data_IF_388674716958
#
_entry.id   IF_388674716958
#
_cell.length_a   1.000
_cell.length_b   1.000
_cell.length_c   1.000
_cell.angle_alpha   90.00
_cell.angle_beta   90.00
_cell.angle_gamma   90.00
#
_symmetry.space_group_name_H-M   'P 1'
#
loop_
_entity.id
_entity.type
_entity.pdbx_description
1 polymer ?
#
# COMPACT_ATOMS: atom_id res chain seq x y z
N UNK A 1 -17.02 -18.07 -2.16
CA UNK A 1 -16.16 -17.81 -0.97
C UNK A 1 -16.36 -18.54 0.31
N UNK A 2 -15.46 -19.32 0.80
CA UNK A 2 -15.43 -19.77 1.97
C UNK A 2 -14.51 -18.90 3.19
N UNK A 3 -14.75 -18.41 4.01
CA UNK A 3 -14.51 -17.90 5.74
C UNK A 3 -12.68 -18.06 5.45
N UNK A 4 -12.52 -17.01 5.38
CA UNK A 4 -11.37 -15.72 6.01
C UNK A 4 -11.44 -16.51 7.29
N UNK A 5 -10.54 -17.36 7.97
CA UNK A 5 -10.36 -16.49 9.36
C UNK A 5 -8.95 -15.95 9.58
N UNK A 6 -9.03 -14.49 9.99
CA UNK A 6 -8.01 -13.98 10.39
C UNK A 6 -8.21 -14.43 11.63
N UNK A 7 -6.80 -14.94 12.73
CA UNK A 7 -6.60 -14.35 13.65
C UNK A 7 -5.56 -13.34 13.80
N UNK A 8 -6.28 -12.00 13.92
CA UNK A 8 -5.30 -10.78 14.78
C UNK A 8 -4.54 -11.07 15.79
N UNK A 9 -3.64 -11.20 16.18
CA UNK A 9 -2.41 -10.90 17.03
C UNK A 9 -2.38 -9.22 17.66
N UNK A 10 -3.28 -8.77 17.79
CA UNK A 10 -2.42 -7.22 17.99
C UNK A 10 -2.17 -7.36 19.12
N UNK A 11 -0.65 -7.70 19.97
CA UNK A 11 0.29 -7.33 20.50
C UNK A 11 -0.03 -5.55 20.86
N UNK A 12 -0.26 -5.16 21.55
CA UNK A 12 -0.75 -4.23 22.07
C UNK A 12 0.43 -2.84 21.99
N UNK A 13 0.38 -2.01 22.12
CA UNK A 13 1.30 -0.71 22.22
C UNK A 13 2.60 -0.70 23.33
N UNK A 14 3.16 -1.70 23.19
CA UNK A 14 4.54 -1.52 24.36
C UNK A 14 5.53 -0.51 24.48
N UNK A 15 5.35 0.48 25.12
CA UNK A 15 6.24 1.45 25.23
C UNK A 15 8.21 1.20 25.50
N UNK A 16 8.31 0.58 24.31
CA UNK A 16 9.82 0.71 24.03
C UNK A 16 10.74 1.69 24.60
N UNK A 17 10.48 3.07 24.43
CA UNK A 17 10.95 3.78 25.04
C UNK A 17 10.75 4.66 26.12
N UNK A 18 11.41 5.40 26.85
CA UNK A 18 10.74 6.44 27.97
C UNK A 18 10.13 7.49 27.21
N UNK A 19 8.76 7.49 28.05
CA UNK A 19 8.60 9.02 27.90
C UNK A 19 9.26 10.25 28.18
N UNK A 20 9.52 11.14 27.89
CA UNK A 20 10.56 12.24 28.60
C UNK A 20 9.58 13.67 28.52
N UNK A 21 9.61 14.61 29.16
CA UNK A 21 9.02 15.86 28.69
C UNK A 21 8.88 16.63 27.61
N UNK A 22 7.96 16.33 26.78
CA UNK A 22 7.44 17.02 25.77
C UNK A 22 7.23 15.84 25.06
N UNK A 23 8.25 14.60 24.85
CA UNK A 23 7.89 13.92 24.17
C UNK A 23 7.05 12.42 24.01
N UNK A 24 6.34 11.88 23.12
CA UNK A 24 5.78 10.88 23.39
C UNK A 24 6.33 10.03 22.08
N UNK A 25 6.69 8.75 22.91
CA UNK A 25 6.97 7.30 21.53
C UNK A 25 5.90 6.62 21.72
N UNK A 26 5.78 6.10 20.61
CA UNK A 26 4.64 4.81 20.15
C UNK A 26 5.44 3.97 19.37
N UNK A 27 5.27 3.06 19.75
CA UNK A 27 5.60 1.54 19.05
C UNK A 27 4.37 0.24 18.88
N UNK A 28 3.91 0.06 17.99
CA UNK A 28 3.34 -1.17 17.20
C UNK A 28 3.80 -2.14 16.70
N UNK A 29 3.81 -3.41 17.12
CA UNK A 29 4.51 -4.74 16.57
C UNK A 29 3.08 -5.61 15.78
N UNK A 30 2.83 -5.50 14.24
CA UNK A 30 1.34 -6.34 13.87
C UNK A 30 1.66 -7.54 13.01
N UNK A 31 1.45 -8.70 13.87
CA UNK A 31 1.38 -9.79 12.90
C UNK A 31 0.39 -9.78 12.27
N UNK A 32 0.43 -10.75 10.90
CA UNK A 32 -1.03 -11.78 10.97
C UNK A 32 -0.68 -12.70 9.63
N UNK A 33 -1.61 -13.99 10.33
CA UNK A 33 -1.68 -15.01 9.67
C UNK A 33 -2.60 -15.67 9.18
N UNK A 34 -3.38 -15.84 7.83
CA UNK A 34 -4.62 -16.11 7.71
C UNK A 34 -4.21 -17.62 6.61
N UNK A 35 -5.46 -18.82 6.82
CA UNK A 35 -5.30 -20.02 6.16
C UNK A 35 -6.46 -18.98 4.57
N UNK A 36 -6.41 -19.32 3.67
CA UNK A 36 -6.86 -19.57 2.35
C UNK A 36 -7.07 -20.72 1.61
N UNK A 37 -8.19 -20.76 0.60
CA UNK A 37 -8.43 -22.12 0.09
C UNK A 37 -9.29 -21.35 -1.16
N UNK A 38 -8.16 -21.48 -2.51
CA UNK A 38 -8.68 -20.87 -3.58
C UNK A 38 -8.91 -21.91 -4.61
N UNK A 39 -9.77 -21.93 -5.35
CA UNK A 39 -10.85 -22.85 -6.73
C UNK A 39 -9.49 -22.17 -7.59
N UNK A 40 -9.20 -23.67 -8.29
CA UNK A 40 -8.30 -23.02 -9.55
C UNK A 40 -9.33 -22.92 -10.41
N UNK A 41 -9.25 -22.07 -11.40
CA UNK A 41 -10.20 -21.34 -12.31
C UNK A 41 -9.33 -20.58 -13.71
N UNK A 42 -9.19 -21.39 -14.63
CA UNK A 42 -8.60 -20.58 -15.68
C UNK A 42 -9.86 -20.21 -16.67
N UNK A 43 -9.83 -18.70 -17.66
CA UNK A 43 -10.25 -18.41 -18.47
C UNK A 43 -9.67 -17.89 -19.81
N UNK A 44 -9.87 -18.29 -21.44
CA UNK A 44 -9.06 -18.41 -22.31
C UNK A 44 -9.21 -17.02 -22.80
N UNK A 45 -7.97 -16.05 -23.16
CA UNK A 45 -8.12 -14.76 -23.31
C UNK A 45 -8.18 -15.16 -25.14
N UNK A 46 -9.12 -14.06 -25.35
CA UNK A 46 -9.52 -13.82 -27.33
C UNK A 46 -8.47 -13.17 -28.03
N UNK A 47 -7.37 -12.41 -27.06
CA UNK A 47 -6.46 -12.02 -27.85
C UNK A 47 -5.06 -13.06 -28.13
N UNK A 48 -4.88 -12.58 -29.56
CA UNK A 48 -4.31 -13.40 -30.38
C UNK A 48 -2.51 -13.29 -30.36
N UNK A 49 -2.41 -13.86 -28.64
CA UNK A 49 -0.82 -13.55 -28.67
C UNK A 49 0.08 -14.71 -29.27
N UNK A 50 1.17 -14.13 -29.76
CA UNK A 50 2.11 -14.80 -30.94
C UNK A 50 2.15 -15.81 -29.57
N UNK A 51 3.22 -16.96 -30.06
CA UNK A 51 3.31 -18.12 -29.57
C UNK A 51 4.56 -18.18 -28.87
N UNK A 52 5.45 -17.34 -28.41
CA UNK A 52 6.40 -16.54 -28.27
C UNK A 52 6.03 -16.41 -26.86
N UNK A 53 4.83 -15.63 -26.51
CA UNK A 53 4.60 -14.66 -25.06
C UNK A 53 3.46 -15.57 -24.56
N UNK A 54 3.83 -16.69 -24.76
CA UNK A 54 2.96 -18.05 -24.20
C UNK A 54 3.63 -18.98 -23.63
N UNK A 55 3.08 -19.51 -22.60
CA UNK A 55 3.90 -20.85 -22.24
C UNK A 55 3.89 -21.74 -23.27
N UNK A 56 5.18 -22.80 -23.00
CA UNK A 56 5.52 -23.93 -24.20
C UNK A 56 4.23 -24.59 -23.90
N UNK A 57 3.83 -25.41 -24.81
CA UNK A 57 2.37 -25.89 -25.00
C UNK A 57 1.07 -25.03 -24.99
N UNK A 58 0.91 -23.82 -24.68
CA UNK A 58 -0.14 -23.17 -25.11
C UNK A 58 -0.53 -22.87 -26.33
N UNK A 59 -1.48 -22.46 -26.59
CA UNK A 59 -2.57 -21.71 -28.02
C UNK A 59 -2.94 -20.70 -28.02
N UNK A 60 -3.14 -20.23 -26.71
CA UNK A 60 -3.96 -19.44 -25.94
C UNK A 60 -2.88 -19.07 -24.56
N UNK A 61 -3.70 -17.10 -24.27
CA UNK A 61 -3.01 -17.43 -23.13
C UNK A 61 -4.56 -17.46 -22.13
N UNK A 62 -4.03 -16.86 -20.92
CA UNK A 62 -5.28 -17.53 -20.02
C UNK A 62 -5.21 -16.31 -19.24
N UNK A 63 -6.29 -15.83 -18.16
CA UNK A 63 -6.61 -15.48 -16.93
C UNK A 63 -6.96 -16.74 -15.60
N UNK A 64 -6.46 -16.56 -15.10
CA UNK A 64 -5.94 -17.60 -14.52
C UNK A 64 -5.73 -17.66 -12.79
N UNK A 65 -6.71 -18.34 -11.97
CA UNK A 65 -6.53 -17.85 -10.12
C UNK A 65 -4.88 -17.42 -9.61
N UNK A 66 -5.34 -16.64 -9.08
CA UNK A 66 -2.97 -16.60 -8.22
C UNK A 66 -3.37 -17.73 -7.12
N UNK A 67 -2.15 -17.78 -7.37
CA UNK A 67 -1.83 -19.19 -6.53
C UNK A 67 -2.80 -20.28 -5.99
N UNK A 68 -3.46 -21.02 -6.69
CA UNK A 68 -4.71 -22.05 -5.99
C UNK A 68 -4.51 -22.96 -4.86
N UNK A 69 -5.25 -23.31 -4.53
CA UNK A 69 -5.05 -24.44 -3.61
C UNK A 69 -5.33 -23.55 -2.23
N UNK A 70 -4.64 -24.45 -0.91
CA UNK A 70 -4.86 -24.35 0.20
C UNK A 70 -3.45 -23.60 0.54
N UNK A 71 -3.69 -22.59 1.21
CA UNK A 71 -1.99 -21.92 1.91
C UNK A 71 -2.34 -21.64 3.24
N UNK A 72 -1.36 -21.73 4.44
CA UNK A 72 -1.12 -20.76 5.58
C UNK A 72 -0.11 -20.18 5.37
N UNK A 73 -0.06 -18.75 5.78
CA UNK A 73 0.49 -17.95 5.43
C UNK A 73 0.53 -16.39 6.56
N UNK A 74 1.62 -16.57 6.81
CA UNK A 74 2.26 -15.22 7.63
C UNK A 74 1.78 -14.48 6.30
N UNK A 75 1.00 -13.43 6.77
CA UNK A 75 0.21 -12.20 5.41
C UNK A 75 0.98 -11.19 6.09
N UNK A 76 1.68 -10.89 7.04
CA UNK A 76 1.98 -9.30 7.57
C UNK A 76 3.11 -9.30 8.77
N UNK A 77 3.95 -8.80 8.62
CA UNK A 77 5.28 -8.80 9.78
C UNK A 77 5.79 -7.26 10.04
N UNK A 78 4.94 -6.53 10.48
CA UNK A 78 5.46 -5.04 10.85
C UNK A 78 5.69 -4.55 11.75
N UNK A 79 6.72 -3.20 11.77
CA UNK A 79 6.53 -2.59 13.05
C UNK A 79 6.41 -0.84 12.26
N UNK A 80 5.63 -0.15 13.68
CA UNK A 80 5.40 0.79 13.71
C UNK A 80 5.90 1.58 14.67
N UNK A 81 6.00 2.83 14.81
CA UNK A 81 7.29 3.36 15.14
C UNK A 81 7.00 5.15 15.07
N UNK A 82 6.29 5.94 16.27
CA UNK A 82 5.80 7.25 15.99
C UNK A 82 6.82 7.50 17.44
N UNK A 83 7.24 9.46 16.97
CA UNK A 83 7.81 10.38 17.48
C UNK A 83 7.25 11.56 17.78
N UNK A 84 6.35 11.95 18.39
CA UNK A 84 5.20 13.27 18.89
C UNK A 84 6.17 14.39 19.84
N UNK A 85 6.35 15.19 19.54
CA UNK A 85 6.66 16.64 20.68
C UNK A 85 5.36 17.30 20.41
N UNK A 86 4.91 17.40 21.33
CA UNK A 86 3.35 18.36 21.25
C UNK A 86 2.80 18.07 19.96
N UNK A 87 1.75 18.68 19.70
CA UNK A 87 1.36 19.31 18.01
C UNK A 87 2.02 20.01 16.93
N UNK A 88 3.47 20.13 17.51
CA UNK A 88 4.65 20.84 16.30
C UNK A 88 5.13 20.19 15.84
N UNK A 89 6.00 18.61 16.19
CA UNK A 89 6.34 17.46 15.63
C UNK A 89 5.74 16.35 15.85
N UNK A 90 6.03 15.55 14.67
CA UNK A 90 5.70 14.15 14.26
C UNK A 90 6.88 13.76 13.60
N UNK A 91 7.48 12.10 13.93
CA UNK A 91 7.93 11.39 13.32
C UNK A 91 7.51 10.42 13.21
N UNK A 92 7.54 9.78 11.96
CA UNK A 92 6.43 8.29 11.56
C UNK A 92 7.18 7.70 10.56
N UNK A 93 7.79 6.19 10.98
CA UNK A 93 8.29 5.09 10.21
C UNK A 93 7.14 3.67 10.25
N UNK A 94 6.80 3.18 9.81
CA UNK A 94 6.37 1.89 9.33
C UNK A 94 7.20 0.91 8.46
N UNK A 95 7.59 0.16 9.16
CA UNK A 95 8.21 -0.83 8.27
C UNK A 95 7.90 -2.31 8.44
N UNK A 96 7.80 -2.75 6.89
CA UNK A 96 7.49 -4.52 6.97
C UNK A 96 8.64 -4.82 6.32
N UNK A 97 8.35 -6.07 7.30
CA UNK A 97 9.27 -7.74 7.50
C UNK A 97 8.71 -8.22 6.33
N UNK A 98 7.13 -8.67 6.01
CA UNK A 98 6.66 -9.47 5.06
C UNK A 98 4.86 -8.23 5.18
N UNK A 99 4.96 -8.24 3.76
CA UNK A 99 3.28 -8.06 3.65
C UNK A 99 3.31 -8.25 1.79
N UNK A 100 2.52 -9.84 2.07
CA UNK A 100 2.08 -10.26 1.27
C UNK A 100 0.90 -9.24 0.39
N UNK A 101 0.28 -8.22 0.80
CA UNK A 101 -0.99 -7.99 0.31
C UNK A 101 -0.63 -7.04 -0.80
N UNK A 102 0.65 -5.93 0.41
CA UNK A 102 0.57 -4.51 -0.76
C UNK A 102 1.97 -4.41 -1.66
N UNK A 103 2.13 -5.78 -1.44
CA UNK A 103 3.46 -5.30 -2.77
C UNK A 103 3.19 -5.50 -4.03
N UNK A 104 3.88 -4.84 -5.39
CA UNK A 104 4.22 -4.67 -6.53
C UNK A 104 5.01 -4.60 -7.29
N UNK A 105 5.61 -5.77 -8.88
CA UNK A 105 4.47 -7.27 -8.65
C UNK A 105 5.02 -8.19 -7.99
N UNK A 106 3.93 -9.10 -7.47
CA UNK A 106 4.52 -9.48 -5.73
C UNK A 106 5.45 -10.71 -5.96
N UNK A 107 5.66 -11.25 -7.18
CA UNK A 107 6.88 -12.60 -7.50
C UNK A 107 8.43 -11.16 -7.22
N UNK A 108 8.34 -10.37 -8.08
CA UNK A 108 9.73 -9.55 -8.18
C UNK A 108 9.88 -8.09 -7.17
N UNK A 109 8.77 -7.93 -6.54
CA UNK A 109 8.99 -6.91 -5.64
C UNK A 109 9.44 -7.39 -4.33
N UNK A 110 9.93 -6.15 -3.45
CA UNK A 110 10.42 -5.84 -2.40
C UNK A 110 9.63 -6.80 -1.28
N UNK A 111 10.49 -7.81 -0.36
CA UNK A 111 9.86 -7.83 0.62
C UNK A 111 9.76 -7.71 1.99
N UNK A 112 10.61 -6.33 1.70
CA UNK A 112 10.80 -5.64 3.21
C UNK A 112 10.91 -4.05 2.89
N UNK A 113 10.28 -3.27 3.61
CA UNK A 113 10.22 -1.87 2.79
C UNK A 113 9.40 -1.02 4.00
N UNK A 114 9.27 0.48 3.50
CA UNK A 114 8.63 1.09 4.35
C UNK A 114 7.51 1.58 3.93
N UNK A 115 6.19 1.39 3.69
CA UNK A 115 5.27 2.19 3.27
C UNK A 115 4.94 3.76 3.76
N UNK A 116 5.49 3.78 4.82
CA UNK A 116 5.18 5.27 5.36
C UNK A 116 6.49 5.56 6.32
N UNK A 117 7.29 6.46 5.66
CA UNK A 117 8.48 7.15 6.49
C UNK A 117 8.21 8.78 5.92
N UNK A 118 7.51 9.12 7.37
CA UNK A 118 7.61 10.87 6.94
C UNK A 118 8.45 11.39 8.65
N UNK A 119 7.99 12.73 8.43
CA UNK A 119 8.25 13.72 9.34
C UNK A 119 7.27 15.27 9.06
N UNK A 120 6.69 15.27 10.21
CA UNK A 120 6.01 17.08 9.70
C UNK A 120 6.08 17.80 11.13
N UNK A 121 6.14 19.30 10.26
CA UNK A 121 6.44 20.18 11.13
C UNK A 121 4.60 20.97 11.75
N UNK A 122 4.76 21.33 12.45
CA UNK A 122 3.48 22.26 13.04
C UNK A 122 2.24 21.07 12.84
N UNK A 123 0.78 21.80 13.82
CA UNK A 123 -0.58 20.86 14.03
C UNK A 123 -1.23 20.77 12.59
N UNK A 124 -1.48 19.55 12.11
CA UNK A 124 -2.27 19.19 11.21
C UNK A 124 -3.36 18.61 11.42
N UNK A 125 -4.62 19.63 11.19
CA UNK A 125 -6.17 19.41 11.99
C UNK A 125 -6.08 17.69 11.31
N UNK A 126 -7.01 17.18 12.19
CA UNK A 126 -7.66 15.78 11.06
C UNK A 126 -9.03 15.84 10.47
N UNK A 127 -9.24 15.00 9.56
CA UNK A 127 -10.85 14.99 9.02
C UNK A 127 -11.82 14.87 9.86
N UNK A 128 -12.34 16.19 10.28
CA UNK A 128 -13.83 16.21 10.97
C UNK A 128 -12.88 16.99 11.99
N UNK A 129 -12.03 17.50 12.35
CA UNK A 129 -11.46 17.86 13.74
C UNK A 129 -11.57 19.63 13.66
N UNK A 130 -12.20 20.11 14.64
CA UNK A 130 -12.60 21.45 14.41
C UNK A 130 -11.31 22.32 15.22
N UNK A 131 -10.39 23.02 14.14
CA UNK A 131 -9.08 23.64 15.00
C UNK A 131 -9.34 24.63 15.98
N UNK A 132 -8.80 25.13 17.50
CA UNK A 132 -9.25 25.79 17.75
C UNK A 132 -8.55 27.35 17.16
N UNK A 133 -7.74 27.40 16.91
CA UNK A 133 -7.06 28.85 15.98
C UNK A 133 -6.21 28.45 14.75
N UNK A 134 -5.64 29.24 13.98
CA UNK A 134 -4.87 29.17 12.95
C UNK A 134 -4.21 28.38 12.53
N UNK A 135 -3.54 27.59 11.71
CA UNK A 135 -2.65 26.78 11.78
C UNK A 135 -1.72 26.29 10.59
N UNK A 136 -0.44 26.14 10.23
CA UNK A 136 0.33 25.77 9.40
C UNK A 136 0.73 24.27 9.74
N UNK A 137 0.90 23.57 8.66
CA UNK A 137 1.70 22.34 8.70
C UNK A 137 2.71 22.12 7.48
N UNK A 138 3.68 21.32 7.34
CA UNK A 138 4.63 20.51 6.51
C UNK A 138 4.88 19.51 7.20
N UNK A 139 4.31 18.12 6.27
CA UNK A 139 4.83 17.26 6.11
C UNK A 139 5.57 16.58 4.90
N UNK A 140 6.53 16.11 5.14
CA UNK A 140 7.26 15.15 3.71
C UNK A 140 7.96 13.83 4.26
N UNK A 141 8.04 13.01 3.17
CA UNK A 141 8.51 11.79 2.69
C UNK A 141 7.64 11.37 2.12
N UNK A 142 7.81 9.97 2.75
CA UNK A 142 6.58 8.75 1.94
C UNK A 142 5.36 8.25 2.93
N UNK A 143 4.27 9.16 2.58
CA UNK A 143 3.10 9.04 3.47
C UNK A 143 1.72 8.69 2.48
N UNK A 144 0.54 8.59 3.24
CA UNK A 144 -0.80 7.99 2.62
C UNK A 144 -1.33 9.90 1.71
N UNK A 145 -1.67 9.53 0.97
CA UNK A 145 -2.64 10.43 0.04
C UNK A 145 -3.47 10.94 0.21
N UNK A 146 -3.59 12.05 0.32
CA UNK A 146 -4.57 13.48 0.99
C UNK A 146 -6.17 12.22 0.81
N UNK A 147 -6.53 12.08 -0.25
CA UNK A 147 -7.81 11.27 -0.94
C UNK A 147 -7.52 9.95 0.18
N UNK A 148 -6.80 9.26 0.59
CA UNK A 148 -6.71 8.07 0.97
C UNK A 148 -8.39 7.41 2.17
N UNK A 149 -8.63 7.07 2.01
CA UNK A 149 -9.86 6.97 3.19
C UNK A 149 -9.27 6.09 4.25
N UNK A 150 -9.81 6.48 5.65
CA UNK A 150 -8.65 5.99 6.62
C UNK A 150 -9.19 5.05 7.70
N UNK A 151 -10.56 4.78 7.00
CA UNK A 151 -11.22 3.83 7.71
C UNK A 151 -12.04 2.87 6.66
N UNK A 152 -11.58 1.43 7.43
CA UNK A 152 -11.85 0.40 6.06
C UNK A 152 -13.47 -0.13 6.54
N UNK A 153 -14.28 -0.06 6.37
CA UNK A 153 -15.47 -0.78 6.96
C UNK A 153 -16.06 -2.15 6.81
N UNK A 154 -15.29 -2.62 5.61
CA UNK A 154 -15.53 -3.68 5.15
C UNK A 154 -14.24 -4.63 4.84
N UNK A 155 -13.20 -4.19 5.28
CA UNK A 155 -11.78 -5.25 4.60
C UNK A 155 -11.27 -4.98 3.43
N UNK A 156 -12.58 -4.50 2.49
CA UNK A 156 -12.00 -4.28 1.00
C UNK A 156 -12.18 -2.17 1.17
N UNK A 157 -11.58 -1.75 0.48
CA UNK A 157 -11.36 -0.66 -0.37
C UNK A 157 -12.42 -0.34 -1.19
N UNK A 158 -13.31 -1.31 -1.90
CA UNK A 158 -14.07 -0.74 -2.78
C UNK A 158 -13.02 -0.73 -4.16
N UNK A 159 -13.50 -0.88 -5.14
CA UNK A 159 -12.84 -1.06 -6.84
C UNK A 159 -11.95 0.28 -7.07
N UNK A 160 -12.77 1.52 -6.79
CA UNK A 160 -11.93 2.75 -7.02
C UNK A 160 -11.00 3.19 -5.66
N UNK A 161 -11.42 2.78 -4.54
CA UNK A 161 -9.99 3.27 -4.06
C UNK A 161 -8.72 1.99 -3.87
N UNK A 162 -9.29 0.76 -4.23
CA UNK A 162 -8.02 -0.16 -4.39
C UNK A 162 -7.57 0.26 -5.60
N UNK A 163 -8.17 0.95 -6.71
CA UNK A 163 -7.42 1.26 -7.68
C UNK A 163 -6.67 2.63 -7.54
N UNK A 164 -7.02 3.57 -7.30
CA UNK A 164 -6.47 4.86 -7.16
C UNK A 164 -5.76 5.03 -5.97
N UNK A 165 -5.95 5.26 -4.54
CA UNK A 165 -5.64 5.84 -3.30
C UNK A 165 -5.03 5.07 -2.46
N UNK A 166 -4.90 4.19 -2.87
CA UNK A 166 -4.24 2.35 -1.54
C UNK A 166 -2.84 2.93 -1.13
N UNK A 167 -2.02 3.05 -1.94
CA UNK A 167 -0.56 2.89 -1.96
C UNK A 167 0.02 4.34 -1.51
N UNK A 168 0.93 4.98 -0.41
CA UNK A 168 1.57 6.17 0.14
C UNK A 168 2.50 6.32 -1.49
N UNK A 169 2.62 7.81 -1.43
CA UNK A 169 3.34 8.54 -2.09
C UNK A 169 4.20 9.28 -1.50
N UNK A 170 5.43 9.41 -2.21
CA UNK A 170 6.28 10.28 -1.70
C UNK A 170 6.30 12.06 -2.20
N UNK A 171 6.57 13.01 -1.52
CA UNK A 171 6.64 13.98 -1.38
C UNK A 171 6.75 15.16 -0.24
N UNK A 172 5.91 16.29 -0.63
CA UNK A 172 5.53 17.19 0.35
C UNK A 172 3.86 17.33 0.61
N UNK A 173 3.48 17.88 1.89
CA UNK A 173 2.07 18.14 2.08
C UNK A 173 2.19 18.98 2.71
N UNK A 174 1.50 20.10 2.63
CA UNK A 174 1.38 21.28 3.39
C UNK A 174 -0.06 21.43 3.35
N UNK A 175 -0.19 22.23 4.61
CA UNK A 175 -2.02 23.08 5.00
C UNK A 175 -2.43 23.45 6.42
N UNK A 176 -3.43 23.71 6.81
CA UNK A 176 -3.91 23.65 7.79
C UNK A 176 -5.18 24.46 8.06
N UNK A 177 -5.17 25.48 9.04
CA UNK A 177 -6.26 26.68 9.25
C UNK A 177 -6.29 28.07 8.90
N UNK A 178 -7.18 28.65 8.59
CA UNK A 178 -7.94 30.35 9.05
C UNK A 178 -8.36 30.21 10.02
N UNK A 179 -8.39 30.65 11.50
CA UNK A 179 -9.69 30.18 12.37
C UNK A 179 -9.71 29.18 12.27
N UNK A 180 -11.85 28.86 12.77
CA UNK A 180 -12.17 27.89 12.86
C UNK A 180 -13.10 27.43 11.75
N UNK A 181 -12.94 27.71 10.49
CA UNK A 181 -13.80 27.42 9.59
C UNK A 181 -13.28 27.40 7.89
N UNK A 182 -12.44 27.66 7.61
CA UNK A 182 -11.26 27.51 6.67
C UNK A 182 -10.23 26.60 6.68
N UNK A 183 -9.86 25.56 6.03
CA UNK A 183 -9.10 24.56 6.08
C UNK A 183 -8.62 24.50 4.52
N UNK A 184 -7.36 24.14 4.55
CA UNK A 184 -6.89 23.96 3.08
C UNK A 184 -5.29 22.97 3.24
N UNK A 185 -5.23 22.18 2.26
CA UNK A 185 -4.43 20.96 2.26
C UNK A 185 -3.61 21.59 0.62
N UNK A 186 -2.58 21.17 0.52
CA UNK A 186 -2.02 20.92 -0.99
C UNK A 186 -0.89 20.21 -0.87
N UNK A 187 -0.71 19.03 -2.15
CA UNK A 187 0.08 17.94 -2.29
C UNK A 187 1.00 18.05 -2.91
N UNK A 188 2.05 17.91 -2.96
CA UNK A 188 2.92 17.71 -4.29
C UNK A 188 3.67 16.14 -4.10
N UNK A 189 3.63 15.52 -4.89
CA UNK A 189 4.39 13.92 -4.86
C UNK A 189 4.55 13.67 -6.31
N UNK A 190 5.46 12.36 -6.09
CA UNK A 190 6.16 11.93 -7.76
C UNK A 190 4.82 10.93 -8.00
N UNK A 191 3.98 10.86 -7.03
CA UNK A 191 2.26 10.20 -8.10
C UNK A 191 3.15 8.57 -8.20
N UNK A 192 2.04 7.70 -8.20
CA UNK A 192 2.22 6.54 -8.34
C UNK A 192 2.37 6.00 -9.71
N UNK A 193 2.81 4.66 -9.92
CA UNK A 193 3.09 4.16 -11.90
C UNK A 193 1.73 3.67 -11.53
N UNK A 194 0.91 3.77 -12.95
CA UNK A 194 -0.23 2.75 -13.52
C UNK A 194 0.38 1.59 -13.36
N UNK A 195 -0.39 0.45 -13.00
CA UNK A 195 0.00 -1.08 -13.73
C UNK A 195 -1.46 -1.71 -13.81
N UNK A 196 -1.42 -3.25 -14.59
CA UNK A 196 -2.63 -4.28 -14.04
C UNK A 196 -1.96 -4.98 -12.98
N UNK A 197 -3.29 -5.37 -12.03
CA UNK A 197 -3.07 -6.40 -11.25
C UNK A 197 -3.93 -7.34 -10.62
N UNK A 198 -4.04 -8.19 -10.35
CA UNK A 198 -5.35 -8.86 -9.97
C UNK A 198 -6.17 -8.25 -8.52
N UNK A 199 -6.79 -8.41 -8.71
CA UNK A 199 -7.34 -7.54 -7.59
C UNK A 199 -7.40 -8.41 -6.04
N UNK A 200 -6.94 -9.77 -6.29
CA UNK A 200 -6.60 -10.30 -5.47
C UNK A 200 -5.22 -10.03 -4.27
N UNK A 201 -5.47 -9.87 -3.16
CA UNK A 201 -4.31 -9.61 -2.17
C UNK A 201 -3.01 -9.62 -3.13
N UNK A 202 -2.86 -11.19 -3.47
CA UNK A 202 -1.12 -11.46 -4.17
C UNK A 202 -0.88 -10.80 -5.67
N UNK A 203 -1.88 -10.12 -6.37
CA UNK A 203 -1.96 -8.98 -7.05
C UNK A 203 -1.69 -10.12 -8.48
N UNK A 204 -1.41 -11.40 -8.49
CA UNK A 204 -0.67 -11.66 -9.82
C UNK A 204 0.39 -11.64 -10.57
N UNK A 205 1.37 -11.86 -10.94
CA UNK A 205 2.26 -11.72 -11.89
C UNK A 205 2.26 -11.02 -13.29
N UNK A 206 1.43 -10.03 -13.39
CA UNK A 206 1.10 -8.70 -14.17
C UNK A 206 2.57 -7.90 -13.99
N UNK A 207 3.13 -7.58 -15.48
CA UNK A 207 4.04 -6.51 -15.34
C UNK A 207 5.90 -7.20 -14.74
N UNK A 208 5.71 -8.28 -14.24
CA UNK A 208 7.26 -8.90 -14.03
C UNK A 208 8.47 -8.96 -15.37
N UNK A 209 9.43 -8.46 -14.81
CA UNK A 209 10.64 -8.62 -15.63
C UNK A 209 10.27 -10.38 -16.95
N UNK A 210 10.23 -11.29 -16.33
CA UNK A 210 9.60 -12.85 -16.70
C UNK A 210 8.74 -12.63 -18.01
N UNK A 211 7.78 -11.73 -17.56
CA UNK A 211 6.60 -11.68 -18.99
C UNK A 211 7.64 -10.85 -20.48
N UNK A 212 8.83 -10.44 -20.36
CA UNK A 212 8.94 -9.91 -20.87
C UNK A 212 10.26 -11.23 -21.96
N UNK A 213 10.42 -12.44 -21.19
CA UNK A 213 11.25 -13.36 -21.53
C UNK A 213 10.28 -14.19 -22.71
N UNK A 214 11.05 -15.42 -23.46
CA UNK A 214 10.64 -16.14 -24.62
C UNK A 214 9.57 -17.13 -23.34
N UNK A 215 8.42 -17.61 -24.07
CA UNK A 215 7.49 -18.45 -23.42
C UNK A 215 7.51 -18.51 -22.08
N UNK A 216 7.39 -17.12 -20.88
CA UNK A 216 6.57 -16.75 -19.75
C UNK A 216 5.80 -17.41 -19.38
N UNK A 217 6.28 -18.24 -17.89
CA UNK A 217 5.35 -19.00 -16.98
C UNK A 217 5.14 -18.45 -15.73
N UNK A 218 4.79 -17.28 -15.31
CA UNK A 218 4.86 -16.56 -13.93
C UNK A 218 4.44 -17.85 -12.76
N UNK A 219 5.30 -16.95 -11.79
CA UNK A 219 4.98 -18.29 -10.58
C UNK A 219 3.59 -18.11 -10.13
N UNK A 220 3.09 -16.83 -9.62
CA UNK A 220 1.76 -16.64 -9.42
C UNK A 220 0.80 -16.39 -10.25
N UNK A 221 0.60 -16.74 -11.51
CA UNK A 221 0.17 -16.41 -12.85
C UNK A 221 -0.64 -15.17 -13.06
N UNK A 222 -1.56 -14.89 -14.31
CA UNK A 222 -1.69 -13.65 -14.42
C UNK A 222 -2.70 -12.79 -13.80
N UNK A 223 -3.70 -13.91 -12.76
CA UNK A 223 -4.71 -13.53 -12.44
C UNK A 223 -5.83 -12.77 -13.17
N UNK A 224 -6.93 -12.36 -12.84
CA UNK A 224 -7.91 -11.20 -13.56
C UNK A 224 -7.36 -10.13 -12.94
N UNK A 225 -6.72 -9.30 -14.23
CA UNK A 225 -5.75 -7.74 -13.87
C UNK A 225 -7.33 -6.41 -14.02
N UNK A 226 -7.15 -5.88 -13.32
CA UNK A 226 -7.43 -4.51 -13.21
C UNK A 226 -6.62 -3.35 -13.15
N UNK A 227 -6.57 -2.41 -13.51
CA UNK A 227 -5.87 -1.04 -13.25
C UNK A 227 -5.86 -0.65 -12.20
N UNK A 228 -4.51 -0.26 -11.71
CA UNK A 228 -4.31 0.53 -10.38
C UNK A 228 -3.05 1.12 -10.51
N UNK A 229 -2.79 2.00 -9.11
CA UNK A 229 -1.79 2.87 -9.09
C UNK A 229 -0.80 1.63 -7.94
N UNK A 230 0.09 1.82 -8.28
CA UNK A 230 1.65 0.69 -7.77
C UNK A 230 2.01 1.39 -6.65
N UNK A 231 2.88 0.97 -5.40
CA UNK A 231 3.42 1.82 -4.54
C UNK A 231 5.04 2.13 -5.50
N UNK A 232 5.05 3.35 -4.98
CA UNK A 232 6.44 4.05 -5.12
C UNK A 232 7.53 3.07 -4.21
N UNK A 233 8.38 2.36 -4.71
CA UNK A 233 9.32 1.83 -4.05
C UNK A 233 10.46 2.83 -3.23
N UNK A 234 10.48 3.60 -4.01
CA UNK A 234 11.42 5.38 -3.62
C UNK A 234 11.73 6.02 -2.42
N UNK A 235 11.86 6.48 -1.72
CA UNK A 235 11.85 7.11 -0.29
C UNK A 235 12.56 8.87 -0.71
N UNK A 236 12.52 9.25 -1.81
CA UNK A 236 13.40 10.26 -2.51
C UNK A 236 11.99 10.74 -3.41
N UNK A 237 11.84 12.51 -3.64
CA UNK A 237 10.90 12.85 -4.70
C UNK A 237 11.49 12.24 -5.70
N UNK A 238 11.02 11.57 -6.91
CA UNK A 238 11.54 11.85 -7.89
C UNK A 238 10.57 13.38 -8.76
N UNK A 239 11.18 14.03 -9.51
CA UNK A 239 11.46 15.82 -9.84
C UNK A 239 10.44 15.39 -11.06
N UNK A 240 10.90 14.26 -12.40
CA UNK A 240 10.26 14.07 -13.36
C UNK A 240 9.31 14.06 -13.65
N UNK A 241 8.28 13.86 -12.46
CA UNK A 241 6.75 13.42 -13.04
C UNK A 241 6.20 13.81 -11.09
N UNK A 242 5.78 15.21 -11.16
CA UNK A 242 5.63 16.10 -10.17
C UNK A 242 4.23 16.06 -10.40
N UNK A 243 3.31 15.28 -9.61
CA UNK A 243 1.67 15.03 -9.27
C UNK A 243 1.54 16.29 -7.81
N UNK A 244 0.06 17.59 -8.59
CA UNK A 244 -0.52 18.08 -7.73
C UNK A 244 -1.22 17.77 -7.71
N UNK A 245 -2.13 18.15 -6.07
CA UNK A 245 -3.65 18.36 -5.77
C UNK A 245 -3.71 19.22 -4.44
#
# INVERSE_FOLDING_TARGET
MRQLTAVILCLGSLPLLAQTDGWTFRTRLEFRANFRDSKEAAFPLRFPFPSVQLPVGQTVGFEQTVDPGRHGELSVAQVRLDAIYGNNFAAHAQLHAEDKYRRNPTSEDKKMDADELWVRLGPKPEFLERPARTSVFLQMGKFPKMERQPIRLLESYGLAATAFNRFEDVGFMTGGSIGRNFFWRLQATSGNPLYFRDPNALAGDNGIHELLLPHPNPRLKSGFPILYNTETEGYALNTEHVQFG
#
